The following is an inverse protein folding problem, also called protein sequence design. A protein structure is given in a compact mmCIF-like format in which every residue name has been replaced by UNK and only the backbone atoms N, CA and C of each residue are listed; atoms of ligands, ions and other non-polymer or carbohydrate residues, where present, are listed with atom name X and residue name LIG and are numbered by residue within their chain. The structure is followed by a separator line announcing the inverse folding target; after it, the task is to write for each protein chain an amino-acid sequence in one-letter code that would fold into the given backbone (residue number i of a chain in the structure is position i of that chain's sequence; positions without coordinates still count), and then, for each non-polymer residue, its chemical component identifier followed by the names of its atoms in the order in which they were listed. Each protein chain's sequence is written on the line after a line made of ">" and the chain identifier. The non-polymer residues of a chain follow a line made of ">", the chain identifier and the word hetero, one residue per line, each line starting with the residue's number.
data_IF_760804713118
#
_entry.id   IF_760804713118
#
_cell.length_a   1.000
_cell.length_b   1.000
_cell.length_c   1.000
_cell.angle_alpha   90.00
_cell.angle_beta   90.00
_cell.angle_gamma   90.00
#
_symmetry.space_group_name_H-M   'P 1'
#
loop_
_entity.id
_entity.type
_entity.pdbx_description
1 polymer ?
#
# COMPACT_ATOMS: atom_id res chain seq x y z
N UNK A 1 -12.41 -22.23 -2.97
CA UNK A 1 -12.03 -21.73 -1.68
C UNK A 1 -10.33 -21.79 -1.72
N UNK A 2 -9.88 -23.12 -1.86
CA UNK A 2 -8.81 -23.25 -1.57
C UNK A 2 -7.58 -22.67 -2.39
N UNK A 3 -7.95 -22.39 -4.23
CA UNK A 3 -7.55 -21.72 -4.95
C UNK A 3 -7.57 -20.30 -5.16
N UNK A 4 -8.32 -19.14 -4.26
CA UNK A 4 -8.42 -18.05 -4.11
C UNK A 4 -7.20 -17.90 -2.98
N UNK A 5 -6.87 -18.59 -1.85
CA UNK A 5 -6.13 -18.56 -0.71
C UNK A 5 -4.51 -19.16 -1.02
N UNK A 6 -4.58 -19.83 -2.01
CA UNK A 6 -3.30 -20.03 -2.80
C UNK A 6 -2.82 -18.85 -3.94
N UNK A 7 -4.18 -18.46 -4.84
CA UNK A 7 -3.69 -17.36 -5.40
C UNK A 7 -3.04 -15.93 -4.83
N UNK A 8 -3.41 -15.92 -3.43
CA UNK A 8 -3.54 -14.40 -2.93
C UNK A 8 -1.91 -14.88 -2.02
N UNK A 9 -1.45 -15.74 -1.64
CA UNK A 9 -0.28 -16.45 -1.35
C UNK A 9 0.99 -16.42 -2.30
N UNK A 10 0.47 -16.91 -3.47
CA UNK A 10 1.28 -16.77 -4.44
C UNK A 10 1.58 -15.49 -5.00
N UNK A 11 0.84 -14.38 -5.24
CA UNK A 11 0.90 -13.06 -5.21
C UNK A 11 1.27 -12.21 -3.90
N UNK A 12 1.53 -12.84 -2.71
CA UNK A 12 2.69 -11.96 -1.58
C UNK A 12 3.74 -12.25 -2.05
N UNK A 13 4.15 -13.84 -2.41
CA UNK A 13 5.16 -13.91 -2.55
C UNK A 13 5.70 -12.96 -3.57
N UNK A 14 5.44 -12.99 -4.78
CA UNK A 14 5.99 -12.68 -5.67
C UNK A 14 6.20 -10.86 -5.40
N UNK A 15 4.99 -10.20 -4.93
CA UNK A 15 5.23 -9.05 -4.26
C UNK A 15 6.82 -8.86 -3.55
N UNK A 16 6.69 -10.00 -2.51
CA UNK A 16 7.83 -9.84 -1.72
C UNK A 16 9.62 -9.60 -2.55
N UNK A 17 9.73 -10.70 -3.55
CA UNK A 17 10.49 -10.63 -4.57
C UNK A 17 10.39 -9.33 -4.96
N UNK A 18 9.70 -8.77 -5.72
CA UNK A 18 9.41 -7.60 -6.26
C UNK A 18 10.03 -6.45 -5.49
N UNK A 19 9.54 -6.15 -3.80
CA UNK A 19 10.03 -5.60 -2.84
C UNK A 19 11.78 -5.75 -2.52
N UNK A 20 12.31 -6.54 -2.46
CA UNK A 20 13.30 -6.54 -2.42
C UNK A 20 14.24 -6.70 -3.38
N UNK A 21 13.46 -6.79 -5.00
CA UNK A 21 14.43 -6.17 -6.12
C UNK A 21 14.56 -4.51 -6.13
N UNK A 22 13.23 -3.76 -6.39
CA UNK A 22 12.96 -2.56 -5.64
C UNK A 22 14.07 -1.78 -4.91
N UNK A 23 14.12 -2.26 -3.87
CA UNK A 23 14.90 -1.82 -2.49
C UNK A 23 16.48 -1.96 -2.44
N UNK A 24 16.77 -2.85 -3.14
CA UNK A 24 18.29 -3.40 -3.80
C UNK A 24 18.60 -2.21 -4.68
N UNK A 25 17.52 -1.84 -5.53
CA UNK A 25 17.87 -0.60 -6.85
C UNK A 25 17.37 0.98 -6.57
N UNK A 26 16.34 1.32 -5.93
CA UNK A 26 15.99 2.07 -5.53
C UNK A 26 16.77 2.63 -4.07
N UNK A 27 16.71 2.07 -3.07
CA UNK A 27 17.62 2.71 -2.09
C UNK A 27 18.85 3.11 -2.28
N UNK A 28 20.11 2.33 -3.21
CA UNK A 28 21.09 3.47 -3.06
C UNK A 28 21.34 4.33 -3.98
N UNK A 29 20.39 4.48 -5.48
CA UNK A 29 20.27 5.21 -6.25
C UNK A 29 19.36 6.38 -6.15
N UNK A 30 18.61 6.42 -5.14
CA UNK A 30 17.52 7.62 -5.08
C UNK A 30 17.60 8.79 -5.22
N UNK A 31 19.11 9.91 -5.06
CA UNK A 31 19.52 10.48 -5.11
C UNK A 31 20.36 10.99 -6.84
N UNK A 32 20.74 9.54 -7.02
CA UNK A 32 20.91 9.76 -8.85
C UNK A 32 20.01 9.60 -9.75
N UNK A 33 18.79 8.87 -9.16
CA UNK A 33 17.57 9.03 -10.08
C UNK A 33 16.33 10.55 -9.83
N UNK A 34 16.90 11.14 -8.57
CA UNK A 34 16.62 12.52 -8.38
C UNK A 34 17.33 13.37 -8.78
N UNK A 35 18.29 13.13 -9.60
CA UNK A 35 18.88 14.69 -10.13
C UNK A 35 18.66 14.25 -12.24
N UNK A 36 17.98 13.36 -12.09
CA UNK A 36 17.64 13.02 -13.54
C UNK A 36 16.36 14.15 -13.83
N UNK A 37 15.53 14.69 -12.74
CA UNK A 37 14.50 15.38 -13.16
C UNK A 37 14.63 16.51 -12.51
N UNK A 38 15.25 16.70 -11.44
CA UNK A 38 15.57 18.43 -10.94
C UNK A 38 17.12 18.69 -11.15
N UNK A 39 16.82 20.13 -11.49
CA UNK A 39 18.02 21.15 -12.09
C UNK A 39 19.35 20.51 -10.98
N UNK A 40 20.64 20.93 -11.05
CA UNK A 40 21.70 19.91 -10.21
C UNK A 40 22.06 21.65 -9.79
N UNK A 41 21.27 22.59 -10.17
CA UNK A 41 21.57 23.77 -8.68
C UNK A 41 20.45 23.56 -7.58
N UNK A 42 19.79 22.60 -6.91
CA UNK A 42 18.92 22.78 -5.86
C UNK A 42 19.02 21.48 -5.28
N UNK A 43 20.37 21.50 -4.58
CA UNK A 43 20.35 20.49 -4.30
C UNK A 43 20.00 19.62 -3.04
N UNK A 44 18.79 20.83 -2.22
CA UNK A 44 18.34 20.90 -1.17
C UNK A 44 16.85 19.76 -1.86
N UNK A 45 16.08 20.27 -2.66
CA UNK A 45 15.01 19.66 -3.54
C UNK A 45 15.36 18.11 -3.89
N UNK A 46 16.47 18.10 -4.55
CA UNK A 46 17.08 16.86 -4.66
C UNK A 46 17.22 15.59 -3.12
N UNK A 47 17.60 16.61 -1.91
CA UNK A 47 17.70 15.61 -1.02
C UNK A 47 16.21 15.16 -0.47
N UNK A 48 15.30 16.11 -0.24
CA UNK A 48 14.37 16.34 0.08
C UNK A 48 13.43 14.86 -0.63
N UNK A 49 13.81 15.01 -2.03
CA UNK A 49 13.01 14.21 -2.80
C UNK A 49 13.70 12.64 -2.74
N UNK A 50 14.73 12.51 -2.87
CA UNK A 50 15.63 10.97 -2.33
C UNK A 50 15.09 11.07 -0.78
N UNK A 51 14.76 11.28 -0.02
CA UNK A 51 14.11 11.15 1.49
C UNK A 51 12.94 10.59 1.08
N UNK A 52 11.77 11.41 0.36
CA UNK A 52 10.49 11.03 0.31
C UNK A 52 10.81 9.31 -0.81
N UNK A 53 11.66 9.18 -1.54
CA UNK A 53 11.67 8.07 -2.24
C UNK A 53 11.98 6.84 -1.14
N UNK A 54 12.90 7.03 -0.17
CA UNK A 54 13.65 6.16 0.54
C UNK A 54 12.59 5.83 1.44
N UNK A 55 11.45 6.62 1.87
CA UNK A 55 10.90 6.62 2.98
C UNK A 55 9.73 5.42 2.45
N UNK A 56 9.25 6.19 0.81
CA UNK A 56 7.91 5.36 0.42
C UNK A 56 8.69 4.03 -0.04
N UNK A 57 9.84 3.58 -0.58
CA UNK A 57 10.49 2.32 -1.21
C UNK A 57 10.23 1.32 0.36
N UNK A 58 10.52 1.61 1.88
CA UNK A 58 10.74 1.13 2.58
C UNK A 58 9.47 0.47 3.39
N UNK A 59 8.11 1.13 2.84
CA UNK A 59 6.59 0.89 3.12
C UNK A 59 5.72 0.18 1.54
N UNK A 60 6.53 -0.32 0.60
CA UNK A 60 6.03 -0.80 -0.63
C UNK A 60 5.21 -2.51 0.02
N UNK A 61 6.21 -3.30 1.09
CA UNK A 61 5.08 -4.31 1.52
C UNK A 61 3.76 -3.87 1.54
N UNK A 62 3.46 -2.87 2.46
CA UNK A 62 2.33 -2.73 2.62
C UNK A 62 1.66 -2.28 2.20
N UNK A 63 1.75 -1.48 1.01
CA UNK A 63 1.49 -1.11 -0.50
C UNK A 63 0.93 -1.95 -1.52
N UNK A 64 1.78 -2.94 -1.16
CA UNK A 64 1.74 -3.95 -1.81
C UNK A 64 0.56 -5.27 -1.52
N UNK A 65 0.49 -5.33 -0.04
CA UNK A 65 -0.11 -6.09 0.78
C UNK A 65 -2.28 -5.58 0.16
N UNK A 66 -2.03 -4.59 0.49
CA UNK A 66 -2.86 -2.77 0.12
C UNK A 66 -3.90 -3.31 -1.46
N UNK A 67 -2.69 -3.94 -2.05
CA UNK A 67 -3.13 -3.47 -3.73
C UNK A 67 -4.05 -5.23 -3.70
N UNK A 68 -3.08 -6.36 -3.45
CA UNK A 68 -3.38 -7.47 -3.21
C UNK A 68 -4.95 -7.84 -2.79
N UNK A 69 -5.29 -7.17 -1.40
CA UNK A 69 -6.49 -7.46 -0.98
C UNK A 69 -7.33 -6.70 -1.79
N UNK A 70 -7.40 -5.57 -2.00
CA UNK A 70 -8.17 -4.85 -2.57
C UNK A 70 -8.60 -5.21 -3.77
N UNK A 71 -7.75 -5.62 -4.93
CA UNK A 71 -7.96 -5.83 -5.89
C UNK A 71 -8.66 -7.99 -6.05
N UNK A 72 -8.48 -8.12 -4.80
CA UNK A 72 -8.94 -9.53 -4.56
C UNK A 72 -10.55 -9.64 -3.83
N UNK A 73 -10.45 -8.55 -3.20
CA UNK A 73 -12.31 -7.93 -2.76
C UNK A 73 -12.57 -7.94 -3.95
N UNK A 74 -12.67 -6.96 -5.15
CA UNK A 74 -12.80 -6.38 -6.28
C UNK A 74 -13.13 -7.70 -7.09
N UNK A 75 -12.23 -8.63 -7.45
CA UNK A 75 -12.31 -9.64 -8.49
C UNK A 75 -13.11 -10.71 -7.76
N UNK A 76 -13.91 -10.75 -6.81
CA UNK A 76 -14.70 -11.35 -5.70
C UNK A 76 -16.02 -10.48 -5.70
N UNK A 77 -16.51 -9.80 -6.67
CA UNK A 77 -17.47 -9.10 -6.91
C UNK A 77 -17.67 -8.30 -5.33
N UNK A 78 -16.81 -7.93 -4.74
CA UNK A 78 -17.37 -6.63 -2.95
C UNK A 78 -16.61 -5.55 -3.55
N UNK A 79 -17.07 -4.84 -4.77
CA UNK A 79 -16.47 -3.58 -5.36
C UNK A 79 -16.77 -2.46 -4.55
N UNK A 80 -18.06 -2.66 -3.54
CA UNK A 80 -18.09 -1.21 -2.34
C UNK A 80 -17.15 -1.38 -1.34
N UNK A 81 -16.67 -2.58 -1.10
CA UNK A 81 -15.57 -2.89 0.08
C UNK A 81 -14.05 -2.45 -0.24
N UNK A 82 -13.75 -2.35 -1.53
CA UNK A 82 -12.74 -1.76 -2.36
C UNK A 82 -12.99 -0.35 -2.72
N UNK A 83 -14.19 0.25 -2.99
CA UNK A 83 -14.25 1.60 -2.61
C UNK A 83 -14.31 2.39 -1.48
N UNK A 84 -14.65 1.99 -0.19
CA UNK A 84 -14.42 2.28 1.16
C UNK A 84 -12.86 2.25 1.95
N UNK A 85 -12.20 1.55 1.27
CA UNK A 85 -10.83 1.33 1.56
C UNK A 85 -10.01 2.56 0.96
N UNK A 86 -10.70 2.83 0.00
CA UNK A 86 -10.49 4.43 -1.02
C UNK A 86 -10.26 5.44 0.17
N UNK A 87 -11.48 5.32 0.97
CA UNK A 87 -12.32 6.64 1.78
C UNK A 87 -11.40 6.53 2.88
N UNK A 88 -10.99 5.02 3.28
CA UNK A 88 -10.28 5.29 4.67
C UNK A 88 -8.71 5.65 4.23
N UNK A 89 -8.16 5.71 3.10
CA UNK A 89 -6.88 6.33 2.53
C UNK A 89 -7.17 7.65 3.05
N UNK A 90 -7.87 7.95 2.16
CA UNK A 90 -8.37 10.33 2.18
C UNK A 90 -8.15 10.25 3.30
N UNK A 91 -9.35 9.45 4.50
CA UNK A 91 -9.30 9.95 5.57
C UNK A 91 -7.89 10.10 6.70
N UNK A 92 -7.15 9.01 6.39
CA UNK A 92 -6.08 9.13 6.98
C UNK A 92 -5.02 9.47 6.38
N UNK A 93 -4.88 10.12 4.75
CA UNK A 93 -4.14 11.64 4.45
C UNK A 93 -4.18 12.71 4.89
N UNK A 94 -5.79 12.78 5.04
CA UNK A 94 -6.41 14.19 5.66
C UNK A 94 -6.07 14.42 7.34
N UNK A 95 -5.98 13.17 8.13
CA UNK A 95 -5.32 13.47 9.52
C UNK A 95 -3.96 13.42 9.59
N UNK A 96 -3.05 12.93 8.73
CA UNK A 96 -1.42 12.85 9.00
C UNK A 96 -1.65 14.18 8.11
N UNK A 97 -2.17 15.35 7.15
CA UNK A 97 -1.98 16.42 6.93
C UNK A 97 -2.28 17.53 8.05
N UNK A 98 -3.56 17.36 8.70
CA UNK A 98 -3.86 18.45 10.01
C UNK A 98 -2.94 18.20 11.25
N UNK A 99 -2.67 17.05 11.80
CA UNK A 99 -1.76 16.40 12.66
C UNK A 99 -0.42 16.33 12.72
N UNK A 100 -0.15 15.63 11.89
CA UNK A 100 1.31 15.00 11.68
C UNK A 100 2.41 16.25 11.25
N UNK A 101 1.68 17.06 9.77
CA UNK A 101 2.35 17.90 9.15
C UNK A 101 2.81 18.89 10.03
N UNK A 102 1.84 19.63 10.55
CA UNK A 102 2.79 21.02 11.30
C UNK A 102 3.45 20.57 12.19
N UNK A 103 3.46 19.60 12.82
CA UNK A 103 4.32 18.93 14.03
C UNK A 103 5.94 18.31 13.70
N UNK A 104 5.71 17.60 12.47
CA UNK A 104 7.34 16.94 11.63
C UNK A 104 7.36 17.71 10.79
N UNK A 105 6.85 18.58 9.79
CA UNK A 105 7.19 19.61 8.91
C UNK A 105 7.38 17.81 7.88
N UNK A 106 8.84 18.21 7.23
CA UNK A 106 8.03 17.70 5.78
C UNK A 106 8.74 16.28 5.97
N UNK A 107 8.98 15.68 7.76
CA UNK A 107 8.95 13.82 7.61
C UNK A 107 7.37 13.81 7.67
N UNK A 108 6.42 14.56 8.29
CA UNK A 108 4.96 14.90 8.58
C UNK A 108 4.68 14.16 6.72
N UNK A 109 4.94 14.49 5.75
CA UNK A 109 4.72 15.02 4.15
C UNK A 109 4.79 13.19 3.91
N UNK A 110 6.35 12.86 4.16
CA UNK A 110 6.61 11.80 3.82
C UNK A 110 5.92 10.46 4.20
N UNK A 111 5.68 10.52 5.70
CA UNK A 111 4.71 9.71 6.12
C UNK A 111 3.48 9.55 5.75
N UNK A 112 2.74 10.59 5.06
CA UNK A 112 1.20 10.52 4.17
C UNK A 112 0.85 9.25 3.83
N UNK A 113 1.42 8.88 3.04
CA UNK A 113 1.08 7.66 2.14
C UNK A 113 1.30 6.67 3.18
N UNK A 114 2.47 6.22 3.62
CA UNK A 114 2.75 4.91 4.72
C UNK A 114 1.17 4.71 5.67
N UNK A 115 1.06 6.12 6.55
CA UNK A 115 -0.28 5.73 6.87
C UNK A 115 -1.26 5.66 6.52
N UNK A 116 -1.49 6.16 5.48
CA UNK A 116 -2.72 5.84 4.45
C UNK A 116 -2.90 4.57 4.29
N UNK A 117 -1.63 3.83 3.73
CA UNK A 117 -1.63 2.21 3.51
C UNK A 117 -1.90 1.23 4.56
N UNK A 118 -1.19 1.51 5.70
CA UNK A 118 -1.70 1.23 6.93
C UNK A 118 -3.04 1.05 7.48
N UNK A 119 -3.79 2.02 7.47
CA UNK A 119 -4.93 2.19 7.65
C UNK A 119 -5.91 1.58 6.86
N UNK A 120 -5.93 1.81 5.33
CA UNK A 120 -6.74 0.57 4.33
C UNK A 120 -6.37 -0.89 4.98
N UNK A 121 -5.46 -1.25 4.74
CA UNK A 121 -4.88 -2.39 5.55
C UNK A 121 -5.66 -3.07 6.54
N UNK A 122 -5.48 -2.25 7.75
CA UNK A 122 -6.15 -2.67 8.57
C UNK A 122 -7.75 -2.59 8.36
N UNK A 123 -8.64 -1.70 7.45
CA UNK A 123 -9.86 -2.23 7.14
C UNK A 123 -10.19 -3.46 5.77
N UNK A 124 -8.91 -3.29 5.04
CA UNK A 124 -9.17 -4.38 4.09
C UNK A 124 -8.69 -5.97 4.43
N UNK A 125 -7.81 -6.14 6.01
CA UNK A 125 -8.13 -7.50 6.25
C UNK A 125 -8.92 -7.93 6.64
N UNK A 126 -9.65 -7.44 7.35
CA UNK A 126 -10.53 -7.90 7.80
C UNK A 126 -11.79 -8.41 6.95
N UNK A 127 -11.88 -7.48 6.10
CA UNK A 127 -13.41 -7.20 5.43
C UNK A 127 -12.65 -8.37 4.30
N UNK A 128 -11.74 -8.59 3.80
CA UNK A 128 -10.92 -10.25 3.04
C UNK A 128 -11.69 -11.38 3.76
N UNK A 129 -10.98 -11.09 5.08
CA UNK A 129 -11.38 -12.37 5.93
C UNK A 129 -13.29 -12.94 6.18
N UNK A 130 -13.88 -11.91 6.32
CA UNK A 130 -15.65 -11.68 5.89
C UNK A 130 -16.12 -12.46 4.72
N UNK A 131 -15.13 -11.60 3.56
CA UNK A 131 -15.80 -12.16 2.15
C UNK A 131 -15.62 -13.50 1.96
N UNK A 132 -14.44 -13.83 2.73
CA UNK A 132 -14.02 -15.54 2.67
C UNK A 132 -14.63 -16.74 2.93
N UNK A 133 -15.06 -15.75 4.17
CA UNK A 133 -16.34 -16.40 5.38
C UNK A 133 -17.53 -16.96 4.72
N UNK A 134 -18.05 -15.65 4.38
CA UNK A 134 -19.44 -15.65 3.74
C UNK A 134 -19.39 -16.60 2.70
N UNK A 135 -18.27 -16.21 1.52
CA UNK A 135 -18.35 -17.13 0.03
C UNK A 135 -18.26 -18.36 0.59
N UNK A 136 -17.17 -19.09 1.86
CA UNK A 136 -17.27 -20.41 2.34
C UNK A 136 -18.75 -21.05 2.76
N UNK A 137 -19.43 -20.22 3.31
CA UNK A 137 -20.69 -20.46 3.52
C UNK A 137 -21.59 -20.70 2.41
N UNK A 138 -21.92 -19.83 1.77
CA UNK A 138 -22.75 -20.33 0.51
C UNK A 138 -22.29 -21.64 -0.30
N UNK A 139 -21.38 -21.32 -0.41
CA UNK A 139 -20.51 -22.79 -1.25
C UNK A 139 -21.18 -24.02 -0.35
N UNK A 140 -21.11 -24.48 0.80
CA UNK A 140 -22.01 -25.29 1.45
C UNK A 140 -23.13 -25.12 1.06
N UNK A 141 -23.86 -24.58 1.29
CA UNK A 141 -25.21 -23.91 1.08
C UNK A 141 -25.90 -24.79 -0.42
N UNK A 142 -24.80 -24.75 -1.33
CA UNK A 142 -25.21 -25.10 -2.51
C UNK A 142 -25.16 -26.79 -2.91
N UNK A 143 -23.94 -27.44 -2.03
CA UNK A 143 -23.40 -29.02 -2.24
C UNK A 143 -24.16 -29.62 -0.80
N UNK A 144 -24.91 -29.70 -0.58
CA UNK A 144 -25.91 -29.92 0.56
C UNK A 144 -27.76 -30.05 0.06
#
# INVERSE_FOLDING_TARGET
>A
MARISKGVKDAICLMLVYFVFTFIVIYPFADWMMRLFVDSGEAEVVAHAAQFMRIANYFYPVLGLLAILRYSIQGLGFSNLSMLSGVMEMIARCGVSLWIVPTLTWTGVCLGDPVAWCMANVFLIPAFLWVQHRLKKQANFYFV
#
